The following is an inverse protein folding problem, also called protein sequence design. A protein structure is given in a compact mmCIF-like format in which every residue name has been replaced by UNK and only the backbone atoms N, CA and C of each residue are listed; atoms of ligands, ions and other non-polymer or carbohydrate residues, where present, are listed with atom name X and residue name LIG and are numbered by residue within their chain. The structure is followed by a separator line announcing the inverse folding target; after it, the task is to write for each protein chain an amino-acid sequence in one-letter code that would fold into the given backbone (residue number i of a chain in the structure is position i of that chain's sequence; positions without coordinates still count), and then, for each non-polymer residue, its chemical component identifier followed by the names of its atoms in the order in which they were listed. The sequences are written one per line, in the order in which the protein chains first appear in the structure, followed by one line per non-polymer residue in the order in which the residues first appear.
data_IF_883951352398
#
_entry.id   IF_883951352398
#
_cell.length_a   1.000
_cell.length_b   1.000
_cell.length_c   1.000
_cell.angle_alpha   90.00
_cell.angle_beta   90.00
_cell.angle_gamma   90.00
#
_symmetry.space_group_name_H-M   'P 1'
#
loop_
_entity.id
_entity.type
_entity.pdbx_description
1 polymer ?
#
# COMPACT_ATOMS: atom_id res chain seq x y z
N UNK A 1 11.84 -10.23 -17.78
CA UNK A 1 11.22 -11.20 -16.92
C UNK A 1 10.06 -10.48 -16.23
N UNK A 2 8.92 -11.72 -16.40
CA UNK A 2 7.59 -11.43 -16.30
C UNK A 2 7.38 -11.72 -14.42
N UNK A 3 7.96 -10.38 -13.73
CA UNK A 3 7.93 -10.07 -12.05
C UNK A 3 6.44 -11.12 -12.00
N UNK A 4 6.08 -11.83 -10.83
CA UNK A 4 5.33 -12.17 -10.29
C UNK A 4 4.28 -11.08 -9.97
N UNK A 5 3.38 -10.64 -10.06
CA UNK A 5 2.44 -9.64 -9.23
C UNK A 5 2.14 -10.33 -8.39
N UNK A 6 2.74 -9.71 -6.69
CA UNK A 6 1.65 -9.84 -5.98
C UNK A 6 0.59 -9.62 -5.77
N UNK A 7 -0.32 -10.55 -5.44
CA UNK A 7 -1.87 -10.29 -5.27
C UNK A 7 -2.07 -10.15 -4.04
N UNK A 8 -2.68 -9.16 -3.72
CA UNK A 8 -3.25 -8.07 -2.15
C UNK A 8 -4.94 -8.40 -2.03
N UNK A 9 -4.99 -8.72 -0.89
CA UNK A 9 -6.31 -9.24 -0.91
C UNK A 9 -7.26 -7.83 -0.70
N UNK A 10 -8.89 -8.13 -0.73
CA UNK A 10 -9.02 -6.71 -0.56
C UNK A 10 -9.42 -6.50 0.83
N UNK A 11 -9.09 -6.82 2.07
CA UNK A 11 -8.65 -6.46 3.50
C UNK A 11 -7.81 -5.62 3.34
N UNK A 12 -6.49 -6.19 3.24
CA UNK A 12 -5.11 -5.96 3.41
C UNK A 12 -5.10 -4.31 2.25
N UNK A 13 -6.20 -4.14 1.10
CA UNK A 13 -5.80 -2.72 0.98
C UNK A 13 -6.85 -1.97 1.15
N UNK A 14 -7.85 -2.51 2.04
CA UNK A 14 -8.64 -1.56 2.97
C UNK A 14 -8.15 -1.12 4.11
N UNK A 15 -7.11 -1.83 4.69
CA UNK A 15 -6.23 -1.67 6.04
C UNK A 15 -5.49 -0.23 5.71
N UNK A 16 -4.42 -0.36 4.18
CA UNK A 16 -3.50 0.33 4.00
C UNK A 16 -4.50 1.78 3.34
N UNK A 17 -5.47 1.83 2.90
CA UNK A 17 -5.96 3.41 2.35
C UNK A 17 -6.75 3.48 3.61
N UNK A 18 -7.32 3.16 4.99
CA UNK A 18 -7.50 3.49 6.13
C UNK A 18 -6.55 4.13 6.86
N UNK A 19 -5.44 3.78 6.74
CA UNK A 19 -4.20 4.26 7.22
C UNK A 19 -3.33 5.34 6.56
N UNK A 20 -3.46 5.65 5.22
CA UNK A 20 -3.05 6.60 4.42
C UNK A 20 -4.20 7.36 4.63
N UNK A 21 -5.61 7.63 4.93
CA UNK A 21 -6.71 8.90 5.07
C UNK A 21 -6.24 9.14 6.34
N UNK A 22 -5.74 8.50 7.14
CA UNK A 22 -5.30 8.80 8.78
C UNK A 22 -4.28 10.22 8.84
N UNK A 23 -3.42 10.23 7.89
CA UNK A 23 -2.60 11.26 7.45
C UNK A 23 -1.31 11.25 8.42
N UNK A 24 -1.04 10.25 9.31
CA UNK A 24 -0.37 10.49 10.26
C UNK A 24 1.35 10.34 9.81
N UNK A 25 1.39 9.14 8.68
CA UNK A 25 2.57 8.59 8.01
C UNK A 25 2.18 9.58 6.51
N UNK A 26 3.45 9.38 5.87
CA UNK A 26 3.60 9.84 4.99
C UNK A 26 3.42 8.54 3.60
N UNK A 27 2.98 8.33 2.23
CA UNK A 27 2.92 7.65 1.32
C UNK A 27 4.31 6.53 1.28
N UNK A 28 5.50 7.25 1.44
CA UNK A 28 6.51 6.43 1.14
C UNK A 28 7.07 5.89 2.42
N UNK A 29 6.42 6.19 3.88
CA UNK A 29 6.47 5.19 4.93
C UNK A 29 5.50 4.07 5.17
N UNK A 30 4.23 4.58 4.94
CA UNK A 30 3.17 3.43 4.71
C UNK A 30 3.86 2.57 3.39
N UNK A 31 4.19 2.81 2.43
CA UNK A 31 4.76 1.73 1.56
C UNK A 31 5.92 0.75 1.98
N UNK A 32 6.69 1.31 2.75
CA UNK A 32 7.78 0.79 3.19
C UNK A 32 7.09 0.18 4.50
N UNK A 33 6.49 0.52 5.20
CA UNK A 33 5.55 -0.59 6.21
C UNK A 33 5.07 -1.95 5.55
N UNK A 34 4.30 -1.46 4.73
CA UNK A 34 3.57 -2.61 3.94
C UNK A 34 3.99 -3.18 2.75
N UNK A 35 5.33 -2.42 2.85
CA UNK A 35 5.90 -3.33 1.42
C UNK A 35 5.13 -3.41 0.42
N UNK A 36 4.64 -2.34 -0.12
CA UNK A 36 3.68 -2.20 -1.08
C UNK A 36 4.72 -0.88 -2.28
N UNK A 37 4.52 -0.60 -3.42
CA UNK A 37 4.84 0.50 -3.61
C UNK A 37 3.78 1.61 -3.42
N UNK A 38 4.24 2.71 -3.42
CA UNK A 38 3.56 4.00 -3.31
C UNK A 38 2.56 4.41 -4.39
N UNK A 39 2.69 4.35 -5.37
CA UNK A 39 1.84 4.56 -6.32
C UNK A 39 1.07 3.40 -6.08
N UNK A 40 0.74 2.12 -5.34
CA UNK A 40 -0.61 1.68 -5.03
C UNK A 40 -1.48 1.74 -3.94
N UNK A 41 -0.92 2.70 -3.26
CA UNK A 41 -1.54 3.49 -2.02
C UNK A 41 -2.60 4.96 -2.85
N UNK A 42 -1.71 5.14 -3.66
CA UNK A 42 -2.10 6.68 -4.33
C UNK A 42 -3.49 6.18 -5.34
N UNK A 43 -3.31 5.25 -6.33
CA UNK A 43 -4.31 4.51 -6.81
C UNK A 43 -5.50 3.91 -6.88
#
# INVERSE_FOLDING_TARGET
MKGKRRKFSAAFKAKVTLEALKERESLAELAKRFEVHPDMISK
#
